data_IF_112845324554
#
_entry.id   IF_112845324554
#
_cell.length_a   1.000
_cell.length_b   1.000
_cell.length_c   1.000
_cell.angle_alpha   90.00
_cell.angle_beta   90.00
_cell.angle_gamma   90.00
#
_symmetry.space_group_name_H-M   'P 1'
#
loop_
_entity.id
_entity.type
_entity.pdbx_description
1 polymer ?
#
# COMPACT_ATOMS: atom_id res chain seq x y z
N UNK A 1 4.83 12.81 2.13
CA UNK A 1 3.57 12.07 1.14
C UNK A 1 3.11 13.53 0.96
N UNK A 2 2.08 13.89 -0.39
CA UNK A 2 1.26 14.87 0.20
C UNK A 2 -0.26 14.25 0.41
N UNK A 3 -0.54 15.23 1.31
CA UNK A 3 -1.63 15.00 2.02
C UNK A 3 -3.37 14.32 1.67
N UNK A 4 -3.23 14.72 0.39
CA UNK A 4 -4.50 13.92 -0.38
C UNK A 4 -4.32 12.62 -0.68
N UNK A 5 -3.04 12.27 -1.22
CA UNK A 5 -3.10 10.84 -1.41
C UNK A 5 -3.33 9.81 -0.16
N UNK A 6 -2.72 10.45 1.00
CA UNK A 6 -2.79 9.84 2.41
C UNK A 6 -4.55 9.19 2.64
N UNK A 7 -5.22 10.51 2.20
CA UNK A 7 -6.55 10.74 2.48
C UNK A 7 -7.63 9.42 2.07
N UNK A 8 -6.91 9.94 0.32
CA UNK A 8 -7.71 8.57 -0.85
C UNK A 8 -7.16 7.27 0.22
N UNK A 9 -5.87 6.55 0.36
CA UNK A 9 -5.18 5.55 0.92
C UNK A 9 -6.20 4.97 2.08
N UNK A 10 -6.41 6.17 3.30
CA UNK A 10 -6.91 5.74 4.22
C UNK A 10 -8.72 5.75 4.10
N UNK A 11 -8.89 6.77 3.26
CA UNK A 11 -10.64 6.68 2.84
C UNK A 11 -11.13 5.27 2.00
N UNK A 12 -10.31 4.87 1.03
CA UNK A 12 -10.51 3.90 0.19
C UNK A 12 -10.02 2.76 0.03
N UNK A 13 -8.42 2.70 0.08
CA UNK A 13 -7.57 1.34 -0.39
C UNK A 13 -7.19 1.12 0.53
N UNK A 14 -7.57 1.73 1.94
CA UNK A 14 -6.68 0.49 3.10
C UNK A 14 -7.64 -0.78 3.50
N UNK A 15 -8.81 -0.45 3.26
CA UNK A 15 -9.83 -2.06 3.76
C UNK A 15 -9.82 -2.68 2.93
N UNK A 16 -9.50 -2.70 1.24
CA UNK A 16 -9.51 -3.31 0.24
C UNK A 16 -8.32 -3.88 -0.17
N UNK A 17 -7.29 -3.23 0.64
CA UNK A 17 -5.81 -3.74 0.64
C UNK A 17 -5.83 -4.73 2.23
N UNK A 18 -6.13 -4.59 3.08
CA UNK A 18 -6.44 -5.69 4.56
C UNK A 18 -6.65 -5.97 4.29
N UNK A 19 -8.08 -6.63 3.22
CA UNK A 19 -8.67 -7.70 2.63
C UNK A 19 -8.02 -8.41 1.46
N UNK A 20 -6.84 -8.02 0.66
CA UNK A 20 -6.22 -8.74 -0.20
C UNK A 20 -4.88 -9.31 0.15
N UNK A 21 -4.33 -8.14 1.27
CA UNK A 21 -2.75 -8.58 1.74
C UNK A 21 -2.70 -8.02 3.00
N UNK A 22 -3.38 -8.51 4.24
CA UNK A 22 -2.90 -8.21 5.58
C UNK A 22 -1.61 -7.97 5.77
N UNK A 23 -1.57 -7.43 6.55
CA UNK A 23 0.13 -7.33 7.61
C UNK A 23 0.31 -8.26 8.65
N UNK A 24 1.28 -8.97 8.18
CA UNK A 24 1.27 -10.46 8.97
C UNK A 24 1.91 -10.26 10.07
N UNK A 25 1.74 -9.65 11.38
CA UNK A 25 1.78 -9.53 12.61
C UNK A 25 2.73 -10.61 13.08
N UNK A 26 2.00 -12.17 13.00
CA UNK A 26 2.86 -13.24 13.47
C UNK A 26 3.92 -13.41 13.01
N UNK A 27 3.95 -13.34 11.79
CA UNK A 27 5.86 -13.87 11.32
C UNK A 27 6.94 -12.62 11.96
N UNK A 28 6.34 -11.61 12.03
CA UNK A 28 6.89 -10.32 12.35
C UNK A 28 7.39 -10.76 13.86
N UNK A 29 6.29 -11.21 15.10
CA UNK A 29 6.76 -11.97 16.27
C UNK A 29 7.22 -13.00 16.26
N UNK A 30 7.23 -13.92 15.47
CA UNK A 30 8.30 -15.26 15.37
C UNK A 30 9.57 -14.64 15.11
N UNK A 31 9.94 -14.05 14.31
CA UNK A 31 11.00 -13.44 13.77
C UNK A 31 11.66 -12.68 15.55
N UNK A 32 11.03 -11.83 16.21
CA UNK A 32 11.36 -11.40 17.37
C UNK A 32 11.40 -12.58 18.05
N UNK A 33 10.94 -13.74 18.45
CA UNK A 33 10.90 -14.59 19.65
C UNK A 33 12.47 -15.13 18.75
N UNK A 34 12.65 -15.24 17.92
CA UNK A 34 13.85 -15.78 16.99
C UNK A 34 15.18 -15.61 17.36
N UNK A 35 14.64 -14.15 17.90
CA UNK A 35 16.08 -13.11 18.15
C UNK A 35 16.13 -13.09 19.57
N UNK A 36 15.23 -13.31 20.52
CA UNK A 36 14.90 -13.61 21.53
C UNK A 36 14.90 -11.52 22.25
N UNK A 37 14.08 -11.15 21.46
CA UNK A 37 13.73 -9.69 21.79
C UNK A 37 13.27 -9.56 22.73
N UNK A 38 13.32 -7.99 23.47
CA UNK A 38 12.93 -7.90 24.80
C UNK A 38 11.14 -7.37 24.17
N UNK A 39 11.20 -7.34 25.28
CA UNK A 39 9.26 -6.83 25.02
C UNK A 39 9.49 -5.45 24.34
N UNK A 40 9.95 -4.67 24.87
CA UNK A 40 10.40 -3.27 24.04
C UNK A 40 11.11 -3.15 23.00
N UNK A 41 11.73 -3.85 22.69
CA UNK A 41 12.32 -4.10 21.11
C UNK A 41 11.14 -5.07 20.14
N UNK A 42 10.70 -5.66 21.01
CA UNK A 42 9.96 -6.40 19.89
C UNK A 42 8.50 -5.59 19.23
N UNK A 43 8.30 -4.47 20.38
CA UNK A 43 6.96 -3.55 20.08
C UNK A 43 7.75 -2.72 19.18
N UNK A 44 8.64 -2.09 19.15
CA UNK A 44 9.91 -1.12 18.23
C UNK A 44 10.08 -1.84 16.87
N UNK A 45 10.31 -2.75 16.85
CA UNK A 45 10.27 -3.87 15.87
C UNK A 45 9.04 -4.33 14.75
N UNK A 46 7.65 -4.18 15.27
CA UNK A 46 6.69 -4.20 14.86
C UNK A 46 5.82 -2.73 14.17
N UNK A 47 6.31 -2.36 15.00
CA UNK A 47 6.22 -0.71 14.47
C UNK A 47 6.83 -0.23 13.22
N UNK A 48 8.14 -0.56 13.12
CA UNK A 48 8.68 0.11 12.32
C UNK A 48 8.35 -1.22 10.73
N UNK A 49 8.23 -2.17 11.34
CA UNK A 49 7.54 -3.07 9.97
C UNK A 49 6.15 -2.41 9.27
N UNK A 50 5.27 -2.54 10.89
CA UNK A 50 3.84 -1.62 10.12
C UNK A 50 4.14 -0.25 9.46
N UNK A 51 4.47 0.24 10.09
CA UNK A 51 5.01 2.07 9.36
C UNK A 51 5.79 1.25 7.58
N UNK A 52 6.37 0.63 7.93
CA UNK A 52 7.05 0.07 6.36
C UNK A 52 6.22 -0.41 5.16
N UNK A 53 5.32 -1.29 5.90
CA UNK A 53 4.18 -1.67 5.17
C UNK A 53 2.79 -0.69 4.81
N UNK A 54 2.68 -0.08 6.05
CA UNK A 54 1.57 1.30 4.96
C UNK A 54 2.27 1.87 4.92
N UNK A 55 3.63 2.71 4.03
CA UNK A 55 4.26 3.36 3.91
C UNK A 55 4.19 2.90 1.99
N UNK A 56 4.73 1.26 2.02
CA UNK A 56 4.82 1.02 0.74
C UNK A 56 3.42 0.75 0.37
N UNK A 57 2.49 0.53 0.90
CA UNK A 57 0.93 0.00 0.70
C UNK A 57 0.79 1.72 0.25
N UNK A 58 0.78 2.61 0.70
CA UNK A 58 0.26 3.89 -0.08
C UNK A 58 1.00 4.67 -1.09
N UNK A 59 2.39 3.84 -1.46
CA UNK A 59 3.47 4.41 -2.39
C UNK A 59 2.31 3.82 -3.72
N UNK A 60 2.38 2.81 -3.64
CA UNK A 60 1.98 1.77 -4.59
C UNK A 60 0.32 2.19 -4.80
N UNK A 61 -0.59 2.22 -3.87
CA UNK A 61 -1.78 3.20 -4.35
C UNK A 61 -1.75 4.28 -4.83
N UNK A 62 -0.87 5.12 -4.79
CA UNK A 62 -0.18 6.34 -5.56
C UNK A 62 -0.20 6.13 -7.13
N UNK A 63 0.90 5.38 -6.96
CA UNK A 63 1.58 4.60 -8.86
C UNK A 63 0.36 4.20 -8.92
N UNK A 64 -0.89 3.55 -8.35
CA UNK A 64 -1.52 2.50 -9.47
C UNK A 64 -3.08 3.48 -9.53
N UNK A 65 -2.93 4.30 -8.82
CA UNK A 65 -4.06 5.74 -9.03
C UNK A 65 -3.86 6.79 -10.07
N UNK A 66 -2.06 6.71 -10.04
CA UNK A 66 -1.93 7.67 -11.23
C UNK A 66 -1.61 6.88 -12.58
N UNK A 67 -1.49 5.88 -12.95
CA UNK A 67 -1.21 5.12 -13.65
C UNK A 67 -2.75 4.77 -14.22
N UNK A 68 -4.17 4.55 -13.30
CA UNK A 68 -5.26 4.22 -13.93
C UNK A 68 -5.86 5.75 -14.28
N UNK A 69 -5.41 6.79 -13.64
CA UNK A 69 -6.08 8.20 -14.33
C UNK A 69 -5.37 8.58 -15.27
N UNK A 70 -3.95 8.47 -15.54
CA UNK A 70 -3.75 8.52 -17.03
C UNK A 70 -4.17 7.87 -17.99
N UNK A 71 -4.26 6.36 -18.07
CA UNK A 71 -5.37 5.90 -18.87
C UNK A 71 -6.52 6.12 -19.34
N UNK A 72 -7.20 6.51 -18.36
CA UNK A 72 -8.49 7.07 -18.22
C UNK A 72 -8.22 8.33 -18.97
N UNK A 73 -7.74 9.18 -18.82
CA UNK A 73 -7.72 10.55 -19.57
C UNK A 73 -6.80 10.36 -20.62
N UNK A 74 -5.85 9.60 -20.99
CA UNK A 74 -4.98 9.45 -21.86
C UNK A 74 -6.25 8.98 -23.96
N UNK A 75 -6.95 8.74 -23.34
CA UNK A 75 -7.81 7.71 -24.26
C UNK A 75 -7.10 7.05 -24.52
N UNK A 76 -6.52 6.01 -24.14
CA UNK A 76 -5.75 4.74 -25.04
C UNK A 76 -6.66 3.61 -25.89
N UNK A 77 -6.85 4.15 -26.96
CA UNK A 77 -7.78 4.06 -28.38
C UNK A 77 -9.13 3.90 -27.88
N UNK A 78 -10.01 5.26 -27.68
CA UNK A 78 -11.42 5.08 -28.54
C UNK A 78 -10.77 4.86 -29.88
N UNK A 79 -11.06 3.56 -29.67
CA UNK A 79 -11.17 2.14 -31.47
C UNK A 79 -12.44 3.31 -32.05
N UNK A 80 -12.43 4.37 -32.24
CA UNK A 80 -13.18 4.81 -33.74
C UNK A 80 -12.35 4.18 -34.80
N UNK A 81 -13.24 4.07 -36.02
CA UNK A 81 -12.20 3.35 -37.26
C UNK A 81 -11.77 4.68 -37.48
N UNK A 82 -10.86 4.17 -38.19
CA UNK A 82 -9.48 5.68 -38.58
C UNK A 82 -10.38 6.16 -40.07
N UNK A 83 -10.76 6.92 -40.10
CA UNK A 83 -11.19 7.47 -41.33
C UNK A 83 -10.17 7.71 -42.08
N UNK A 84 -10.15 7.34 -43.36
CA UNK A 84 -9.65 7.22 -44.83
C UNK A 84 -10.07 7.89 -45.36
#
# INVERSE_FOLDING_TARGET
>A
MNPIYLRLFDGYAADILQKADPFDSKSVDQLADSLSLSGDARLCLQDAFLARYLQWSTDAFTLGLHLGLSLVHDNVRRGGPQQV
#
